data_IF_867924425829
#
_entry.id   IF_867924425829
#
_cell.length_a   1.000
_cell.length_b   1.000
_cell.length_c   1.000
_cell.angle_alpha   90.00
_cell.angle_beta   90.00
_cell.angle_gamma   90.00
#
_symmetry.space_group_name_H-M   'P 1'
#
loop_
_entity.id
_entity.type
_entity.pdbx_description
1 polymer ?
#
# COMPACT_ATOMS: atom_id res chain seq x y z
N UNK A 1 -10.77 8.88 -4.26
CA UNK A 1 -11.15 9.64 -5.31
C UNK A 1 -10.88 8.33 -6.46
N UNK A 2 -12.01 8.80 -7.31
CA UNK A 2 -12.08 7.44 -8.08
C UNK A 2 -11.72 7.95 -9.70
N UNK A 3 -11.25 6.93 -10.54
CA UNK A 3 -10.45 7.36 -11.77
C UNK A 3 -10.74 6.82 -13.09
N UNK A 4 -12.12 7.03 -13.65
CA UNK A 4 -12.92 7.00 -14.60
C UNK A 4 -12.33 7.12 -16.17
N UNK A 5 -10.98 7.44 -16.39
CA UNK A 5 -10.51 7.03 -17.94
C UNK A 5 -9.07 7.65 -17.75
N UNK A 6 -8.87 8.02 -18.27
CA UNK A 6 -6.94 8.28 -18.74
C UNK A 6 -6.38 9.52 -17.63
N UNK A 7 -5.20 9.12 -17.12
CA UNK A 7 -4.54 10.21 -16.23
C UNK A 7 -3.41 10.16 -16.60
N UNK A 8 -2.30 10.76 -16.65
CA UNK A 8 -1.42 11.05 -16.54
C UNK A 8 -0.56 11.98 -15.69
N UNK A 9 0.31 11.59 -14.99
CA UNK A 9 0.95 12.70 -13.90
C UNK A 9 0.78 11.84 -12.70
N UNK A 10 1.13 12.60 -11.16
CA UNK A 10 1.17 12.82 -10.00
C UNK A 10 -0.27 12.80 -9.44
N UNK A 11 -0.65 11.47 -8.82
CA UNK A 11 -2.32 11.46 -8.08
C UNK A 11 -1.18 11.34 -6.55
N UNK A 12 -1.69 12.30 -5.74
CA UNK A 12 -1.59 12.62 -4.12
C UNK A 12 -3.46 12.37 -3.16
N UNK A 13 -3.37 11.86 -2.62
CA UNK A 13 -4.79 11.56 -1.74
C UNK A 13 -4.54 11.15 -0.45
N UNK A 14 -4.84 11.92 0.26
CA UNK A 14 -4.66 11.13 1.84
C UNK A 14 -5.62 9.70 2.64
N UNK A 15 -6.27 9.74 1.24
CA UNK A 15 -7.10 8.28 2.07
C UNK A 15 -7.06 6.89 0.48
N UNK A 16 -7.97 6.47 -0.06
CA UNK A 16 -8.26 5.57 -1.12
C UNK A 16 -8.26 6.61 -2.31
N UNK A 17 -7.58 6.10 -3.29
CA UNK A 17 -7.28 5.95 -4.50
C UNK A 17 -8.25 4.73 -5.35
N UNK A 18 -8.98 4.96 -6.23
CA UNK A 18 -9.50 3.84 -7.39
C UNK A 18 -8.99 3.81 -8.25
N UNK A 19 -8.52 3.13 -9.36
CA UNK A 19 -8.80 3.24 -10.79
C UNK A 19 -9.24 2.33 -11.19
N UNK A 20 -10.79 2.62 -11.57
CA UNK A 20 -12.07 1.80 -11.93
C UNK A 20 -11.45 0.72 -13.32
N UNK A 21 -12.08 -0.54 -13.80
CA UNK A 21 -12.01 -1.12 -14.56
C UNK A 21 -11.80 -0.25 -15.63
N UNK A 22 -12.08 1.38 -16.50
CA UNK A 22 -12.07 1.89 -17.63
C UNK A 22 -11.07 3.22 -17.26
N UNK A 23 -10.49 3.15 -16.22
CA UNK A 23 -9.76 3.83 -15.73
C UNK A 23 -8.05 3.35 -15.82
N UNK A 24 -6.85 4.15 -16.36
CA UNK A 24 -5.88 3.75 -16.88
C UNK A 24 -5.03 5.26 -16.04
N UNK A 25 -3.91 4.66 -15.57
CA UNK A 25 -2.90 6.27 -15.03
C UNK A 25 -1.68 5.55 -14.97
N UNK A 26 -0.75 6.26 -15.73
CA UNK A 26 0.50 6.63 -16.25
C UNK A 26 1.23 7.42 -14.96
N UNK A 27 2.09 6.94 -14.46
CA UNK A 27 2.73 7.90 -13.27
C UNK A 27 3.05 7.57 -11.85
N UNK A 28 2.21 8.70 -11.01
CA UNK A 28 3.23 8.52 -9.23
C UNK A 28 1.78 8.39 -8.26
N UNK A 29 1.84 7.17 -7.56
CA UNK A 29 0.00 7.27 -6.78
C UNK A 29 1.07 7.52 -5.56
N UNK A 30 0.56 7.95 -4.80
CA UNK A 30 0.50 8.49 -2.95
C UNK A 30 -0.75 8.25 -2.67
N UNK A 31 -1.01 7.50 -1.66
CA UNK A 31 -2.03 7.25 -0.96
C UNK A 31 -2.07 6.67 0.03
N UNK A 32 -3.25 6.44 0.79
CA UNK A 32 -3.05 5.57 2.59
C UNK A 32 -3.91 3.99 1.27
N UNK A 33 -4.80 3.92 0.67
CA UNK A 33 -5.01 2.74 -0.24
C UNK A 33 -4.82 2.99 -1.16
N UNK A 34 -4.49 2.03 -2.15
CA UNK A 34 -4.85 2.10 -3.96
C UNK A 34 -5.40 0.54 -4.27
N UNK A 35 -6.80 0.83 -4.41
CA UNK A 35 -7.25 -0.32 -5.52
C UNK A 35 -7.14 -0.22 -6.96
N UNK A 36 -6.81 -1.30 -7.52
CA UNK A 36 -6.58 -1.26 -8.85
C UNK A 36 -7.70 -2.02 -9.45
N UNK A 37 -8.85 -1.82 -10.23
CA UNK A 37 -9.36 -2.60 -11.25
C UNK A 37 -9.18 -2.30 -12.55
N UNK A 38 -8.87 -1.22 -13.29
CA UNK A 38 -8.20 -1.29 -14.30
C UNK A 38 -6.49 -1.18 -14.42
N UNK A 39 -5.79 -0.49 -15.46
CA UNK A 39 -4.44 -0.24 -15.65
C UNK A 39 -3.94 0.73 -14.80
N UNK A 40 -2.63 0.23 -14.35
CA UNK A 40 -1.56 1.15 -14.13
C UNK A 40 -0.11 0.88 -14.34
N UNK A 41 0.11 2.02 -14.99
CA UNK A 41 1.82 2.09 -15.56
C UNK A 41 2.76 3.22 -14.22
N UNK A 42 3.65 2.68 -13.40
CA UNK A 42 4.42 3.73 -12.87
C UNK A 42 5.11 3.06 -11.12
N UNK A 43 4.74 4.31 -10.44
CA UNK A 43 4.74 4.04 -8.75
C UNK A 43 3.79 4.20 -8.22
N UNK A 44 3.61 2.90 -6.92
CA UNK A 44 3.00 3.27 -5.87
C UNK A 44 3.33 3.62 -4.53
N UNK A 45 3.66 4.68 -3.48
CA UNK A 45 3.51 4.52 -2.09
C UNK A 45 2.18 4.92 -1.55
N UNK A 46 2.34 3.65 -0.71
CA UNK A 46 0.49 3.29 0.14
C UNK A 46 0.84 2.32 1.11
N UNK A 47 0.02 2.25 2.11
CA UNK A 47 -0.15 1.53 3.46
C UNK A 47 -0.57 0.48 2.42
N UNK A 48 -1.95 0.28 1.69
CA UNK A 48 -2.52 -0.76 1.36
C UNK A 48 -2.80 -0.59 -0.31
N UNK A 49 -2.47 -2.02 -1.29
CA UNK A 49 -2.68 -2.06 -2.56
C UNK A 49 -3.34 -2.94 -2.37
N UNK A 50 -4.29 -2.99 -3.47
CA UNK A 50 -5.35 -3.92 -3.72
C UNK A 50 -5.12 -4.35 -4.84
N UNK A 51 -4.99 -5.02 -6.03
CA UNK A 51 -4.81 -5.09 -7.48
C UNK A 51 -6.28 -6.38 -7.44
N UNK A 52 -7.40 -5.87 -8.09
CA UNK A 52 -8.43 -6.23 -8.25
C UNK A 52 -8.85 -7.17 -9.09
N UNK A 53 -9.68 -8.44 -9.42
CA UNK A 53 -9.39 -9.58 -10.90
C UNK A 53 -9.35 -9.09 -12.24
N UNK A 54 -9.55 -7.49 -12.44
CA UNK A 54 -9.14 -6.63 -13.59
C UNK A 54 -8.48 -6.16 -13.88
N UNK A 55 -7.40 -5.80 -13.05
CA UNK A 55 -6.69 -4.87 -12.47
C UNK A 55 -5.16 -5.23 -12.92
N UNK A 56 -4.53 -4.69 -13.30
CA UNK A 56 -2.92 -4.38 -14.06
C UNK A 56 -2.15 -3.53 -13.07
N UNK A 57 -1.10 -4.09 -12.77
CA UNK A 57 -0.16 -2.91 -12.49
C UNK A 57 1.05 -3.13 -13.19
N UNK A 58 1.81 -2.23 -13.93
CA UNK A 58 3.15 -2.40 -13.99
C UNK A 58 3.71 -1.69 -13.25
N UNK A 59 5.14 -1.67 -13.00
CA UNK A 59 6.43 -0.91 -12.11
C UNK A 59 6.40 -1.40 -11.21
N UNK A 60 6.74 -0.13 -9.81
CA UNK A 60 7.43 -0.61 -8.44
C UNK A 60 6.45 0.12 -7.10
N UNK A 61 5.99 -0.75 -6.43
CA UNK A 61 4.94 -0.76 -5.30
C UNK A 61 5.86 -0.48 -3.60
N UNK A 62 5.99 0.35 -3.08
CA UNK A 62 6.27 0.85 -1.82
C UNK A 62 5.12 0.62 -0.77
N UNK A 63 4.69 -0.55 -0.23
CA UNK A 63 3.94 -0.71 0.87
C UNK A 63 4.07 -2.18 1.62
N UNK A 64 3.72 -2.30 3.23
CA UNK A 64 3.14 -3.00 3.56
C UNK A 64 2.76 -4.24 3.86
N UNK A 65 1.38 -4.10 2.73
CA UNK A 65 0.26 -4.45 2.66
C UNK A 65 -0.32 -4.52 1.37
N UNK A 66 0.17 -5.47 0.62
CA UNK A 66 -0.12 -5.53 -0.93
C UNK A 66 -0.73 -6.42 -1.11
N UNK A 67 -1.87 -7.23 -1.40
CA UNK A 67 -2.85 -7.72 -1.90
C UNK A 67 -2.60 -8.16 -3.76
N UNK A 68 -3.10 -9.42 -4.14
CA UNK A 68 -3.74 -9.47 -5.20
C UNK A 68 -4.36 -10.73 -5.66
N UNK A 69 -5.47 -10.25 -5.90
CA UNK A 69 -7.02 -11.34 -5.94
C UNK A 69 -7.02 -11.79 -7.24
N UNK A 70 -7.21 -12.90 -7.21
CA UNK A 70 -7.64 -13.83 -8.36
C UNK A 70 -8.00 -12.99 -9.50
N UNK A 71 -7.06 -13.05 -10.67
CA UNK A 71 -7.45 -12.49 -12.10
C UNK A 71 -6.63 -11.34 -12.13
N UNK A 72 -5.84 -10.87 -10.99
CA UNK A 72 -5.11 -9.54 -10.74
C UNK A 72 -3.92 -9.58 -11.37
N UNK A 73 -3.34 -9.22 -12.27
CA UNK A 73 -1.62 -9.31 -12.79
C UNK A 73 -0.53 -8.02 -11.60
N UNK A 74 0.30 -8.36 -11.50
CA UNK A 74 1.88 -7.58 -11.11
C UNK A 74 2.53 -7.76 -12.14
N UNK A 75 3.03 -6.45 -12.60
CA UNK A 75 4.48 -6.93 -12.93
C UNK A 75 5.70 -5.90 -13.04
N UNK A 76 6.81 -5.80 -12.01
CA UNK A 76 7.86 -5.17 -11.77
C UNK A 76 7.80 -5.52 -10.17
N UNK A 77 8.40 -4.22 -9.51
CA UNK A 77 9.46 -4.37 -7.93
C UNK A 77 8.28 -4.20 -7.14
N UNK A 78 8.51 -4.72 -5.70
CA UNK A 78 8.05 -4.46 -4.49
C UNK A 78 9.11 -3.95 -3.44
N UNK A 79 8.99 -3.27 -2.88
CA UNK A 79 9.42 -2.51 -1.62
C UNK A 79 8.72 -2.54 -0.41
N UNK A 80 9.33 -2.69 0.90
CA UNK A 80 8.61 -2.39 2.37
C UNK A 80 8.18 -0.54 1.87
N UNK A 81 7.34 -0.56 2.84
CA UNK A 81 7.26 0.92 2.75
C UNK A 81 8.26 2.05 3.56
N UNK A 82 8.39 2.98 2.71
CA UNK A 82 9.31 4.02 3.13
C UNK A 82 9.15 4.53 4.93
N UNK A 83 10.26 3.87 5.61
CA UNK A 83 10.19 3.95 7.20
C UNK A 83 10.02 5.76 7.39
N UNK A 84 8.66 6.28 7.55
CA UNK A 84 8.36 7.64 7.80
C UNK A 84 7.46 8.10 8.19
N UNK A 85 6.43 7.42 7.27
CA UNK A 85 4.59 7.48 7.59
C UNK A 85 4.08 6.05 8.37
N UNK A 86 4.42 5.70 8.86
CA UNK A 86 3.50 4.93 10.08
C UNK A 86 2.38 5.57 10.90
N UNK A 87 1.50 6.05 10.57
CA UNK A 87 0.57 6.58 11.87
C UNK A 87 -0.04 5.86 12.96
N UNK A 88 1.07 5.88 13.75
CA UNK A 88 0.97 4.79 15.24
C UNK A 88 -0.19 5.29 15.65
N UNK A 89 -0.82 4.42 15.63
CA UNK A 89 -2.46 4.25 16.17
C UNK A 89 -2.56 3.62 17.33
N UNK A 90 -1.91 3.90 18.51
CA UNK A 90 -2.03 3.66 19.65
C UNK A 90 -3.05 3.41 20.01
N UNK A 91 -3.68 1.80 20.41
CA UNK A 91 -4.65 1.70 21.22
C UNK A 91 -4.16 0.14 22.16
N UNK A 92 -3.99 0.64 23.33
CA UNK A 92 -3.81 -0.51 24.12
C UNK A 92 -4.06 -2.15 23.99
N UNK A 93 -3.32 -2.73 24.62
CA UNK A 93 -3.34 -3.98 26.04
C UNK A 93 -1.79 -4.29 26.41
N UNK A 94 -1.46 -4.36 27.27
CA UNK A 94 -0.48 -5.09 28.81
C UNK A 94 0.40 -6.50 27.99
N UNK A 95 1.79 -5.99 28.00
CA UNK A 95 2.89 -7.64 28.45
C UNK A 95 3.21 -7.00 30.06
N UNK A 96 2.47 -7.67 30.39
CA UNK A 96 3.03 -7.81 31.77
C UNK A 96 4.19 -8.84 31.63
N UNK A 97 5.83 -8.61 31.71
CA UNK A 97 6.58 -9.70 32.19
C UNK A 97 7.74 -9.20 31.77
N UNK A 98 8.20 -8.35 33.10
CA UNK A 98 9.50 -7.85 33.57
C UNK A 98 9.88 -9.12 34.59
N UNK A 99 10.85 -9.59 34.09
CA UNK A 99 11.07 -10.80 34.84
C UNK A 99 12.45 -11.28 34.35
N UNK A 100 13.40 -10.79 34.61
CA UNK A 100 14.85 -11.16 34.19
C UNK A 100 15.75 -10.28 34.94
N UNK A 101 15.03 -9.59 36.18
CA UNK A 101 16.93 -9.05 37.50
C UNK A 101 16.78 -10.17 38.22
N UNK A 102 17.56 -11.07 37.74
CA UNK A 102 18.60 -11.77 38.71
C UNK A 102 20.24 -11.44 38.23
N UNK A 103 20.78 -10.73 38.74
CA UNK A 103 22.14 -10.15 38.91
C UNK A 103 21.80 -10.84 40.23
N UNK A 104 22.87 -11.66 41.01
CA UNK A 104 23.52 -11.74 42.06
C UNK A 104 23.31 -12.96 43.13
N UNK A 105 22.84 -13.61 43.00
CA UNK A 105 23.09 -14.65 44.09
C UNK A 105 24.53 -14.75 44.48
N UNK A 106 25.18 -13.99 46.04
CA UNK A 106 26.21 -14.17 46.76
C UNK A 106 27.38 -15.16 46.44
#
# INVERSE_FOLDING_TARGET
MQIDGELEGNVECKSTVIISCSGKVVGEITADKVMINGYFDGQITANIVEILPQGKAHGVVFSDNLCIERGGSFFGETHASKPGQQNLLLTDELQPNNVAELSQAK
#
